data_IF_066610152767
#
_entry.id   IF_066610152767
#
_cell.length_a   1.000
_cell.length_b   1.000
_cell.length_c   1.000
_cell.angle_alpha   90.00
_cell.angle_beta   90.00
_cell.angle_gamma   90.00
#
_symmetry.space_group_name_H-M   'P 1'
#
loop_
_entity.id
_entity.type
_entity.pdbx_description
1 polymer ?
#
# COMPACT_ATOMS: atom_id res chain seq x y z
N UNK A 1 21.86 -5.51 -36.52
CA UNK A 1 21.85 -6.66 -35.40
C UNK A 1 22.25 -6.38 -34.30
N UNK A 2 21.05 -6.47 -33.38
CA UNK A 2 21.98 -6.07 -32.03
C UNK A 2 22.09 -7.38 -31.41
N UNK A 3 23.18 -6.85 -31.06
CA UNK A 3 24.16 -7.64 -29.97
C UNK A 3 23.76 -8.56 -29.17
N UNK A 4 23.48 -9.57 -28.84
CA UNK A 4 23.56 -10.33 -27.78
C UNK A 4 23.32 -9.73 -26.11
N UNK A 5 24.71 -9.47 -26.03
CA UNK A 5 25.40 -8.76 -24.96
C UNK A 5 24.83 -7.71 -24.84
N UNK A 6 24.02 -6.68 -25.35
CA UNK A 6 23.25 -5.71 -24.97
C UNK A 6 21.81 -5.88 -24.57
N UNK A 7 21.36 -7.03 -24.97
CA UNK A 7 19.83 -7.24 -24.84
C UNK A 7 19.93 -7.98 -23.06
N UNK A 8 20.96 -8.73 -23.12
CA UNK A 8 21.27 -9.15 -21.73
C UNK A 8 21.48 -8.04 -20.78
N UNK A 9 22.20 -7.30 -20.70
CA UNK A 9 22.91 -5.92 -20.17
C UNK A 9 21.67 -5.03 -19.72
N UNK A 10 20.68 -4.75 -21.16
CA UNK A 10 19.63 -4.35 -20.81
C UNK A 10 18.13 -4.84 -20.35
N UNK A 11 17.96 -6.32 -19.90
CA UNK A 11 16.82 -6.96 -19.15
C UNK A 11 17.70 -7.13 -17.83
N UNK A 12 19.10 -7.31 -17.45
CA UNK A 12 19.49 -7.02 -15.77
C UNK A 12 19.43 -5.64 -15.49
N UNK A 13 19.26 -4.70 -16.10
CA UNK A 13 19.23 -3.06 -15.78
C UNK A 13 17.84 -2.80 -15.16
N UNK A 14 16.90 -3.49 -16.41
CA UNK A 14 15.33 -3.70 -16.10
C UNK A 14 14.78 -4.21 -15.05
N UNK A 15 15.43 -5.48 -14.47
CA UNK A 15 15.51 -6.25 -13.65
C UNK A 15 15.59 -5.33 -12.26
N UNK A 16 16.53 -4.75 -12.23
CA UNK A 16 17.08 -4.04 -11.00
C UNK A 16 16.41 -3.25 -10.36
N UNK A 17 15.35 -2.60 -11.59
CA UNK A 17 14.03 -1.30 -11.17
C UNK A 17 13.49 -2.58 -9.89
N UNK A 18 13.71 -2.80 -8.62
CA UNK A 18 12.70 -3.13 -7.82
C UNK A 18 12.02 -1.71 -7.40
N UNK A 19 11.13 -1.53 -7.18
CA UNK A 19 9.62 -0.79 -6.88
C UNK A 19 10.15 -0.85 -5.38
N UNK A 20 9.91 0.63 -5.24
CA UNK A 20 10.04 0.62 -3.45
C UNK A 20 9.44 0.09 -2.33
N UNK A 21 9.70 -0.59 -1.51
CA UNK A 21 8.44 -1.22 -0.40
C UNK A 21 7.47 0.05 -0.10
N UNK A 22 6.22 -0.57 -0.05
CA UNK A 22 5.40 0.03 0.00
C UNK A 22 5.31 0.19 1.95
N UNK A 23 5.10 1.55 2.35
CA UNK A 23 4.87 1.49 4.09
C UNK A 23 3.54 0.53 4.84
N UNK A 24 3.65 0.17 5.25
CA UNK A 24 2.75 -0.67 6.31
C UNK A 24 2.50 0.08 6.66
N UNK A 25 0.53 -0.06 6.72
CA UNK A 25 -0.09 0.52 7.96
C UNK A 25 -1.67 -0.29 8.44
N UNK A 26 -1.03 -0.81 9.67
CA UNK A 26 -2.24 -1.42 9.78
C UNK A 26 -3.29 -0.86 11.38
N UNK A 27 -4.63 -0.45 10.91
CA UNK A 27 -5.74 0.11 11.12
C UNK A 27 -6.39 -1.03 12.03
N UNK A 28 -6.40 -1.11 13.14
CA UNK A 28 -7.30 -1.87 13.91
C UNK A 28 -8.48 -1.34 14.55
N UNK A 29 -10.40 -1.54 13.73
CA UNK A 29 -11.21 -1.05 14.44
C UNK A 29 -12.39 -1.89 14.38
N UNK A 30 -13.37 -1.07 14.83
CA UNK A 30 -14.44 -1.61 15.23
C UNK A 30 -15.87 -1.11 14.30
N UNK A 31 -16.33 -2.04 13.58
CA UNK A 31 -17.17 -1.95 12.77
C UNK A 31 -18.65 -0.74 12.70
N UNK A 32 -18.85 -1.22 14.28
CA UNK A 32 -19.82 -0.26 14.22
C UNK A 32 -20.08 1.07 15.63
N UNK A 33 -18.17 1.13 15.54
CA UNK A 33 -18.20 2.37 16.36
C UNK A 33 -18.19 3.74 15.53
N UNK A 34 -18.82 4.50 16.07
CA UNK A 34 -18.90 6.12 15.53
C UNK A 34 -17.48 6.46 15.09
N UNK A 35 -16.75 5.70 16.35
CA UNK A 35 -15.52 7.17 16.11
C UNK A 35 -14.48 6.20 15.01
N UNK A 36 -14.20 5.06 14.94
CA UNK A 36 -13.96 4.05 13.74
C UNK A 36 -14.25 5.07 12.19
N UNK A 37 -15.77 4.94 12.12
CA UNK A 37 -16.59 5.44 11.18
C UNK A 37 -16.00 6.79 10.77
N UNK A 38 -16.01 7.59 11.70
CA UNK A 38 -15.23 9.17 11.28
C UNK A 38 -13.97 9.18 10.82
N UNK A 39 -13.54 8.16 11.94
CA UNK A 39 -11.97 8.16 11.38
C UNK A 39 -11.22 7.96 10.09
N UNK A 40 -12.11 6.51 9.31
CA UNK A 40 -12.07 6.01 8.48
C UNK A 40 -12.39 7.17 7.39
N UNK A 41 -13.71 7.96 7.27
CA UNK A 41 -14.70 8.69 6.36
C UNK A 41 -13.23 10.04 6.00
N UNK A 42 -12.96 10.74 7.17
CA UNK A 42 -12.72 11.46 7.78
C UNK A 42 -11.45 11.95 7.55
N UNK A 43 -10.73 11.14 7.65
CA UNK A 43 -9.13 10.93 8.17
C UNK A 43 -8.31 10.07 7.05
N UNK A 44 -8.80 8.79 7.42
CA UNK A 44 -7.85 7.70 6.42
C UNK A 44 -8.11 7.84 5.01
N UNK A 45 -9.29 7.59 4.80
CA UNK A 45 -9.77 7.85 2.92
C UNK A 45 -9.36 8.60 2.55
N UNK A 46 -8.87 10.30 2.85
CA UNK A 46 -8.33 11.43 2.08
C UNK A 46 -6.91 11.15 1.86
N UNK A 47 -6.21 10.64 3.08
CA UNK A 47 -4.77 10.53 2.97
C UNK A 47 -4.75 9.35 2.11
N UNK A 48 -4.99 8.19 2.70
CA UNK A 48 -5.04 6.87 1.22
C UNK A 48 -5.45 7.23 0.09
N UNK A 49 -6.46 8.19 -0.31
CA UNK A 49 -6.24 8.17 -1.57
C UNK A 49 -5.48 9.21 -2.23
N UNK A 50 -4.40 9.95 -1.52
CA UNK A 50 -3.28 10.86 -2.34
C UNK A 50 -2.26 9.90 -2.18
N UNK A 51 -1.98 8.89 -1.46
CA UNK A 51 -0.85 8.31 -0.94
C UNK A 51 -0.40 7.12 -1.01
N UNK A 52 -2.26 6.24 -1.79
CA UNK A 52 -2.11 4.55 -2.20
C UNK A 52 -0.89 3.81 -3.05
N UNK A 53 -0.14 4.56 -3.55
CA UNK A 53 0.84 4.24 -4.16
C UNK A 53 2.43 3.43 -3.28
N UNK A 54 2.25 4.48 -2.09
CA UNK A 54 3.05 4.62 -1.50
C UNK A 54 2.37 3.64 0.02
N UNK A 55 1.50 3.08 0.56
CA UNK A 55 1.12 2.34 1.44
C UNK A 55 0.16 1.64 1.47
N UNK A 56 0.61 0.51 2.06
CA UNK A 56 0.15 -1.23 2.16
C UNK A 56 -0.69 -0.91 3.52
N UNK A 57 -1.87 -0.57 3.03
CA UNK A 57 -3.19 -0.31 4.06
C UNK A 57 -3.84 -2.03 4.67
N UNK A 58 -3.82 -2.38 5.79
CA UNK A 58 -4.15 -3.57 6.57
C UNK A 58 -5.16 -3.18 7.12
N UNK A 59 -6.53 -3.58 6.77
CA UNK A 59 -7.76 -3.15 7.83
C UNK A 59 -8.09 -4.37 8.59
N UNK A 60 -7.70 -4.56 9.99
CA UNK A 60 -8.10 -5.40 10.83
C UNK A 60 -9.15 -5.23 11.89
N UNK A 61 -10.35 -6.05 11.69
CA UNK A 61 -11.40 -6.04 12.61
C UNK A 61 -11.50 -6.64 13.69
N UNK A 62 -10.75 -5.42 15.08
CA UNK A 62 -10.65 -6.23 16.09
C UNK A 62 -11.40 -5.44 17.39
N UNK A 63 -11.97 -6.02 18.46
CA UNK A 63 -12.76 -5.59 19.21
C UNK A 63 -13.94 -6.85 19.55
N UNK A 64 -14.34 -6.01 21.11
CA UNK A 64 -15.06 -7.06 21.58
C UNK A 64 -17.21 -6.51 20.87
N UNK A 65 -17.72 -6.88 19.48
CA UNK A 65 -18.65 -6.52 19.33
C UNK A 65 -19.54 -6.57 20.38
N UNK A 66 -20.36 -6.20 20.99
CA UNK A 66 -21.68 -6.07 21.87
C UNK A 66 -22.30 -4.94 21.29
#
# INVERSE_FOLDING_TARGET
MVNLVYIVVLLSVLSFCQAAKKLKVSVYYETLSEGCGNFTQNQLHPVYSQFEDYLELDMVPWGFAV
#
